data_IF_069027366192
#
_entry.id   IF_069027366192
#
_cell.length_a   1.000
_cell.length_b   1.000
_cell.length_c   1.000
_cell.angle_alpha   90.00
_cell.angle_beta   90.00
_cell.angle_gamma   90.00
#
_symmetry.space_group_name_H-M   'P 1'
#
loop_
_entity.id
_entity.type
_entity.pdbx_description
1 polymer ?
#
# COMPACT_ATOMS: atom_id res chain seq x y z
N UNK A 1 -1.27 -42.24 9.26
CA UNK A 1 -0.71 -41.27 7.83
C UNK A 1 -1.72 -39.97 7.78
N UNK A 2 -1.59 -39.37 8.66
CA UNK A 2 -2.33 -37.92 8.93
C UNK A 2 -2.62 -37.16 7.73
N UNK A 3 -4.46 -37.89 7.04
CA UNK A 3 -4.76 -37.17 5.47
C UNK A 3 -5.00 -35.79 5.49
N UNK A 4 -4.23 -34.66 6.19
CA UNK A 4 -3.81 -33.39 5.92
C UNK A 4 -2.67 -33.44 5.38
N UNK A 5 -2.07 -34.20 5.43
CA UNK A 5 -0.57 -34.77 4.47
C UNK A 5 -0.96 -34.63 3.13
N UNK A 6 -1.88 -35.78 2.64
CA UNK A 6 -1.85 -35.96 1.41
C UNK A 6 -2.81 -35.29 0.33
N UNK A 7 -3.69 -34.25 1.11
CA UNK A 7 -4.03 -33.18 0.20
C UNK A 7 -3.10 -32.34 -0.05
N UNK A 8 -2.46 -31.59 0.90
CA UNK A 8 -1.04 -30.81 0.84
C UNK A 8 -0.92 -31.14 -0.49
N UNK A 9 -0.22 -32.49 -0.50
CA UNK A 9 0.77 -32.84 -1.48
C UNK A 9 -0.02 -33.09 -3.27
N UNK A 10 -0.71 -33.17 -2.49
CA UNK A 10 -1.62 -32.70 -3.71
C UNK A 10 -2.28 -31.51 -4.68
N UNK A 11 -1.66 -30.37 -3.69
CA UNK A 11 -1.72 -28.96 -4.01
C UNK A 11 -3.05 -28.54 -3.52
N UNK A 12 -3.71 -29.45 -2.83
CA UNK A 12 -5.15 -29.46 -2.10
C UNK A 12 -5.40 -28.54 -0.94
N UNK A 13 -5.74 -27.43 -0.78
CA UNK A 13 -5.67 -26.84 0.91
C UNK A 13 -7.12 -27.04 1.26
N UNK A 14 -6.78 -26.91 2.69
CA UNK A 14 -8.84 -27.03 3.24
C UNK A 14 -8.54 -25.54 4.17
N UNK A 15 -9.50 -24.28 3.94
CA UNK A 15 -9.65 -23.22 3.94
C UNK A 15 -10.74 -22.96 5.76
N UNK A 16 -10.25 -22.38 6.37
CA UNK A 16 -11.28 -22.33 7.99
C UNK A 16 -12.56 -22.90 7.68
N UNK A 17 -12.86 -22.58 6.63
CA UNK A 17 -14.87 -22.86 6.52
C UNK A 17 -14.87 -24.47 5.58
N UNK A 18 -13.79 -25.55 6.20
CA UNK A 18 -13.62 -26.58 5.23
C UNK A 18 -14.13 -26.73 4.00
N UNK A 19 -13.47 -25.51 2.99
CA UNK A 19 -13.63 -25.67 1.59
C UNK A 19 -12.13 -26.10 0.83
N UNK A 20 -12.34 -26.54 -0.08
CA UNK A 20 -11.17 -27.13 -0.95
C UNK A 20 -10.76 -26.10 -1.31
N UNK A 21 -9.22 -25.48 -1.51
CA UNK A 21 -8.89 -24.53 -2.38
C UNK A 21 -7.55 -25.16 -3.03
N UNK A 22 -6.79 -24.73 -4.37
CA UNK A 22 -6.16 -24.95 -4.86
C UNK A 22 -4.68 -24.29 -3.93
N UNK A 23 -5.04 -22.96 -4.17
CA UNK A 23 -4.15 -21.64 -3.42
C UNK A 23 -3.89 -22.03 -2.14
N UNK A 24 -2.83 -22.28 -1.43
CA UNK A 24 -2.84 -21.93 -0.01
C UNK A 24 -3.48 -21.20 0.39
N UNK A 25 -4.49 -21.09 1.70
CA UNK A 25 -4.99 -19.67 2.14
C UNK A 25 -4.31 -18.80 2.42
N UNK A 26 -3.24 -18.95 3.59
CA UNK A 26 -2.21 -18.60 4.12
C UNK A 26 -1.34 -17.05 2.60
N UNK A 27 -0.97 -17.93 1.79
CA UNK A 27 -0.31 -17.21 0.89
C UNK A 27 -1.19 -16.14 0.27
N UNK A 28 -2.32 -17.12 -0.43
CA UNK A 28 -3.50 -16.01 -0.42
C UNK A 28 -3.44 -14.62 0.18
N UNK A 29 -4.10 -14.41 1.51
CA UNK A 29 -4.33 -13.96 2.39
C UNK A 29 -3.68 -12.76 2.53
N UNK A 30 -1.88 -13.23 2.82
CA UNK A 30 -0.78 -12.30 2.57
C UNK A 30 -0.55 -11.61 1.63
N UNK A 31 -1.07 -11.84 0.07
CA UNK A 31 -0.80 -11.72 -0.68
C UNK A 31 -1.42 -9.99 -0.79
N UNK A 32 -2.76 -10.76 -0.31
CA UNK A 32 -3.75 -9.32 -0.36
C UNK A 32 -3.68 -8.26 0.58
N UNK A 33 -2.93 -8.99 2.05
CA UNK A 33 -2.51 -7.93 2.72
C UNK A 33 -1.72 -6.83 2.11
N UNK A 34 -0.60 -7.30 1.97
CA UNK A 34 0.67 -6.83 1.03
C UNK A 34 0.17 -6.26 -0.12
N UNK A 35 -0.75 -6.29 -0.85
CA UNK A 35 -1.48 -5.21 -1.70
C UNK A 35 -2.13 -4.16 -1.42
N UNK A 36 -2.68 -4.68 -0.34
CA UNK A 36 -3.51 -3.29 0.41
C UNK A 36 -2.59 -2.16 1.10
N UNK A 37 -1.48 -2.77 1.60
CA UNK A 37 -0.49 -1.90 2.31
C UNK A 37 0.67 -1.44 0.95
N UNK A 38 0.45 -1.84 0.23
CA UNK A 38 1.40 -1.11 -1.04
C UNK A 38 0.46 0.27 -1.43
N UNK A 39 -0.59 -0.55 -1.57
CA UNK A 39 -1.82 0.76 -2.27
C UNK A 39 -2.40 2.02 -0.99
N UNK A 40 -2.32 1.98 -0.05
CA UNK A 40 -2.32 2.89 1.33
C UNK A 40 -1.10 3.48 0.66
N UNK A 41 0.25 2.87 1.00
CA UNK A 41 1.70 3.33 0.71
C UNK A 41 1.50 4.56 -0.52
N UNK A 42 1.41 4.06 -1.08
CA UNK A 42 1.32 4.85 -2.39
C UNK A 42 0.54 5.92 -2.60
N UNK A 43 -0.56 5.68 -1.81
CA UNK A 43 -1.71 6.80 -1.61
C UNK A 43 -1.19 8.03 -0.01
N UNK A 44 -0.62 7.33 0.54
CA UNK A 44 0.49 8.33 1.53
C UNK A 44 1.40 9.22 0.93
N UNK A 45 2.00 8.55 0.38
CA UNK A 45 3.79 8.96 -0.52
C UNK A 45 2.97 9.94 -1.36
N UNK A 46 1.54 9.76 -2.19
CA UNK A 46 1.11 10.83 -3.33
C UNK A 46 0.48 12.22 -2.33
N UNK A 47 -0.08 11.97 -1.41
CA UNK A 47 -0.41 13.14 -0.35
C UNK A 47 0.57 13.86 -0.05
N UNK A 48 2.04 13.06 0.58
CA UNK A 48 2.84 13.82 1.24
C UNK A 48 3.21 14.67 0.21
N UNK A 49 3.43 14.45 -1.15
CA UNK A 49 4.21 14.85 -2.43
C UNK A 49 3.27 16.36 -2.66
N UNK A 50 1.59 16.25 -2.81
CA UNK A 50 0.83 17.24 -2.82
C UNK A 50 1.02 18.19 -1.77
N UNK A 51 1.31 18.06 -0.35
CA UNK A 51 1.65 18.69 0.71
C UNK A 51 2.90 19.51 0.53
N UNK A 52 3.92 18.82 -0.30
CA UNK A 52 5.25 19.90 -0.30
C UNK A 52 5.02 20.60 -1.46
N UNK A 53 4.44 20.30 -2.82
CA UNK A 53 4.07 20.75 -3.81
C UNK A 53 3.31 22.32 -3.60
N UNK A 54 2.81 21.81 -2.48
CA UNK A 54 1.77 23.37 -1.60
C UNK A 54 2.82 24.23 -1.21
N UNK A 55 3.34 23.42 -0.43
CA UNK A 55 4.58 24.24 0.45
C UNK A 55 5.66 24.97 -0.38
N UNK A 56 5.99 25.04 -1.60
CA UNK A 56 7.37 25.23 -2.13
C UNK A 56 6.13 26.36 -2.90
N UNK A 57 5.09 26.24 -3.98
CA UNK A 57 4.19 27.08 -3.66
C UNK A 57 3.86 28.59 -2.73
N UNK A 58 3.87 28.03 -1.45
CA UNK A 58 3.75 29.21 -0.60
C UNK A 58 5.27 29.89 -0.10
N UNK A 59 6.75 29.31 -0.79
CA UNK A 59 7.47 29.80 -0.29
C UNK A 59 7.73 30.69 -1.44
N UNK A 60 7.48 30.25 -2.50
CA UNK A 60 7.85 31.09 -3.66
C UNK A 60 6.98 32.35 -3.86
N UNK A 61 5.40 32.47 -3.13
CA UNK A 61 5.21 33.43 -3.26
C UNK A 61 5.57 34.39 -2.09
N UNK A 62 5.62 33.98 -1.31
CA UNK A 62 6.73 34.48 -0.33
C UNK A 62 7.71 35.54 -0.73
N UNK A 63 8.92 34.82 -1.25
CA UNK A 63 10.05 35.09 -1.96
C UNK A 63 9.56 36.60 -3.10
N UNK A 64 8.80 36.03 -3.74
CA UNK A 64 8.31 37.45 -4.77
C UNK A 64 8.15 38.34 -3.86
N UNK A 65 7.02 38.54 -3.18
CA UNK A 65 6.42 39.78 -1.78
C UNK A 65 7.74 40.12 -1.60
N UNK A 66 8.41 39.44 -0.97
CA UNK A 66 9.69 40.28 -0.54
C UNK A 66 10.32 40.97 -1.03
N UNK A 67 10.89 40.17 -2.65
CA UNK A 67 11.77 40.73 -3.68
C UNK A 67 10.66 42.40 -4.34
N UNK A 68 9.31 42.05 -3.98
CA UNK A 68 8.54 43.21 -4.28
C UNK A 68 8.53 44.70 -3.44
N UNK A 69 8.68 44.44 -2.50
CA UNK A 69 8.57 45.34 -0.72
C UNK A 69 10.17 45.72 -0.81
N UNK A 70 10.83 45.04 -1.49
CA UNK A 70 12.03 45.69 -1.41
C UNK A 70 12.30 46.61 -2.55
N UNK A 71 11.50 46.78 -3.63
CA UNK A 71 12.01 47.92 -4.57
C UNK A 71 11.27 48.91 -4.31
N UNK A 72 10.31 48.92 -3.17
CA UNK A 72 9.96 50.57 -2.56
C UNK A 72 10.27 50.97 -1.65
#
# INVERSE_FOLDING_TARGET
MNEKNVLTSAGLYIDESNRIRIIDPELSDKTIELKTESTEFTEKTQLFQKIVDNFVAIIENLAQRVETEKIK
#
